data_IF_638237228747
#
_entry.id   IF_638237228747
#
_cell.length_a   1.000
_cell.length_b   1.000
_cell.length_c   1.000
_cell.angle_alpha   90.00
_cell.angle_beta   90.00
_cell.angle_gamma   90.00
#
_symmetry.space_group_name_H-M   'P 1'
#
loop_
_entity.id
_entity.type
_entity.pdbx_description
1 polymer ?
#
# COMPACT_ATOMS: atom_id res chain seq x y z
N UNK A 1 -2.59 -10.00 15.40
CA UNK A 1 -2.88 -10.66 14.15
C UNK A 1 -2.01 -10.48 12.80
N UNK A 2 -1.10 -11.34 12.85
CA UNK A 2 -0.98 -11.07 11.52
C UNK A 2 -1.29 -11.76 10.21
N UNK A 3 -1.21 -10.79 9.40
CA UNK A 3 -1.87 -10.74 7.63
C UNK A 3 -1.20 -11.83 6.76
N UNK A 4 0.12 -11.06 6.91
CA UNK A 4 0.97 -11.91 6.07
C UNK A 4 2.10 -12.18 6.68
N UNK A 5 3.05 -13.78 6.84
CA UNK A 5 3.83 -13.99 7.88
C UNK A 5 5.27 -13.14 6.86
N UNK A 6 5.56 -12.98 5.76
CA UNK A 6 6.96 -12.08 5.15
C UNK A 6 6.31 -10.94 5.69
N UNK A 7 7.91 -10.39 6.29
CA UNK A 7 7.82 -8.31 5.97
C UNK A 7 8.35 -8.04 4.92
N UNK A 8 7.78 -7.12 4.62
CA UNK A 8 8.29 -6.60 3.72
C UNK A 8 9.69 -5.48 3.82
N UNK A 9 10.56 -6.03 3.23
CA UNK A 9 11.68 -5.66 2.80
C UNK A 9 12.43 -4.86 1.79
N UNK A 10 11.88 -4.85 0.54
CA UNK A 10 11.79 -4.19 -0.43
C UNK A 10 11.96 -5.00 -1.14
N UNK A 11 12.72 -5.82 -1.65
CA UNK A 11 13.11 -6.81 -2.74
C UNK A 11 12.34 -7.42 -3.01
N UNK A 12 11.31 -7.64 -1.89
CA UNK A 12 10.03 -8.73 -1.86
C UNK A 12 8.61 -8.02 -2.13
N UNK A 13 8.62 -7.23 -2.41
CA UNK A 13 7.27 -5.86 -2.61
C UNK A 13 6.45 -6.65 -3.50
N UNK A 14 6.72 -7.20 -4.87
CA UNK A 14 5.87 -7.89 -6.00
C UNK A 14 5.02 -9.54 -5.01
N UNK A 15 5.63 -10.60 -4.25
CA UNK A 15 5.30 -11.27 -3.85
C UNK A 15 4.35 -10.59 -2.33
N UNK A 16 4.74 -9.98 -1.78
CA UNK A 16 4.40 -9.37 -0.35
C UNK A 16 3.22 -8.36 -1.06
N UNK A 17 2.82 -7.87 -2.12
CA UNK A 17 1.84 -6.60 -2.19
C UNK A 17 0.89 -7.84 -2.96
N UNK A 18 1.09 -8.91 -3.50
CA UNK A 18 0.04 -10.01 -4.09
C UNK A 18 -0.75 -10.69 -2.47
N UNK A 19 0.43 -10.99 -1.70
CA UNK A 19 -0.28 -11.57 -0.27
C UNK A 19 -0.79 -10.28 0.57
N UNK A 20 -0.68 -9.50 0.33
CA UNK A 20 -1.48 -8.43 1.40
C UNK A 20 -3.43 -8.47 0.37
N UNK A 21 -2.87 -8.37 -0.82
CA UNK A 21 -4.03 -8.50 -1.83
C UNK A 21 -4.87 -9.52 -1.42
N UNK A 22 -3.97 -11.17 -1.51
CA UNK A 22 -5.11 -12.02 -0.79
C UNK A 22 -5.76 -11.76 0.66
N UNK A 23 -4.84 -11.26 1.71
CA UNK A 23 -5.70 -11.19 3.10
C UNK A 23 -6.40 -10.32 2.70
N UNK A 24 -6.75 -9.15 2.68
CA UNK A 24 -7.53 -8.13 2.65
C UNK A 24 -9.11 -8.54 1.38
N UNK A 25 -8.63 -9.38 0.55
CA UNK A 25 -10.07 -9.94 -0.27
C UNK A 25 -10.54 -11.17 0.40
N UNK A 26 -9.73 -11.84 1.98
CA UNK A 26 -10.78 -12.93 2.32
C UNK A 26 -10.89 -11.89 3.25
N UNK A 27 -11.03 -11.22 3.62
CA UNK A 27 -11.41 -9.93 4.74
C UNK A 27 -12.17 -8.47 4.33
N UNK A 28 -12.68 -9.07 3.18
CA UNK A 28 -13.69 -8.33 2.36
C UNK A 28 -13.19 -6.34 2.82
N UNK A 29 -11.69 -6.42 2.25
CA UNK A 29 -11.34 -4.71 2.86
C UNK A 29 -10.38 -4.61 1.54
N UNK A 30 -10.18 -4.96 0.32
CA UNK A 30 -9.69 -4.80 -0.58
C UNK A 30 -9.81 -3.04 -0.87
N UNK A 31 -11.15 -2.99 -0.80
CA UNK A 31 -11.81 -1.75 -1.02
C UNK A 31 -11.13 -0.54 -1.12
N UNK A 32 -10.25 -0.44 0.44
CA UNK A 32 -10.09 0.67 1.12
C UNK A 32 -8.24 0.66 0.42
N UNK A 33 -7.77 0.02 -0.10
CA UNK A 33 -6.30 0.11 -1.02
C UNK A 33 -6.87 0.70 -2.75
N UNK A 34 -7.67 -0.42 -3.30
CA UNK A 34 -8.06 -0.11 -5.02
C UNK A 34 -9.09 1.40 -4.35
N UNK A 35 -9.47 1.68 -3.36
CA UNK A 35 -9.85 3.15 -3.46
C UNK A 35 -11.47 3.54 -3.97
N UNK A 36 -11.91 2.10 -3.87
CA UNK A 36 -13.33 1.63 -4.35
C UNK A 36 -13.77 2.07 -3.10
N UNK A 37 -13.82 2.06 -1.92
CA UNK A 37 -14.17 2.48 -0.65
C UNK A 37 -14.47 3.96 -0.14
N UNK A 38 -14.84 4.68 -1.11
CA UNK A 38 -15.35 6.26 -0.81
C UNK A 38 -15.63 6.69 0.63
N UNK A 39 -14.75 7.58 0.95
CA UNK A 39 -14.98 8.03 2.34
C UNK A 39 -16.67 8.81 2.23
N UNK A 40 -17.31 8.47 3.27
CA UNK A 40 -19.33 9.38 3.52
C UNK A 40 -18.61 10.84 3.79
N UNK A 41 -19.89 11.46 2.91
CA UNK A 41 -19.82 12.35 3.64
C UNK A 41 -20.90 13.15 3.99
N UNK A 42 -22.00 12.06 4.11
CA UNK A 42 -22.97 12.37 5.41
C UNK A 42 -22.67 12.19 7.27
N UNK A 43 -23.41 11.37 8.05
CA UNK A 43 -23.14 11.64 8.94
C UNK A 43 -21.95 11.34 9.99
N UNK A 44 -21.58 11.65 11.08
CA UNK A 44 -20.31 11.51 11.68
C UNK A 44 -20.62 10.23 12.34
N UNK A 45 -21.55 9.32 12.21
CA UNK A 45 -21.50 7.70 12.32
C UNK A 45 -20.70 7.28 11.37
N UNK A 46 -21.26 7.32 10.18
CA UNK A 46 -20.68 6.25 8.79
C UNK A 46 -19.07 7.12 8.73
N UNK A 47 -18.67 8.18 8.89
CA UNK A 47 -17.27 8.47 8.94
C UNK A 47 -16.35 7.91 10.18
N UNK A 48 -17.05 7.78 11.30
CA UNK A 48 -16.11 7.52 12.16
C UNK A 48 -15.60 5.27 11.77
N UNK A 49 -16.84 5.20 11.43
CA UNK A 49 -16.85 3.68 10.68
C UNK A 49 -15.81 3.58 10.06
N UNK A 50 -15.80 3.91 8.93
CA UNK A 50 -14.99 4.02 8.08
C UNK A 50 -13.73 4.55 8.26
N UNK A 51 -13.39 5.63 9.05
CA UNK A 51 -11.94 6.16 9.72
C UNK A 51 -11.93 4.62 10.80
N UNK A 52 -12.25 3.84 11.41
CA UNK A 52 -12.41 2.58 12.14
C UNK A 52 -11.68 1.38 11.24
N UNK A 53 -12.10 1.63 9.82
CA UNK A 53 -11.81 0.28 9.02
C UNK A 53 -10.18 1.20 8.61
N UNK A 54 -10.21 2.22 8.09
CA UNK A 54 -9.04 2.61 7.54
C UNK A 54 -8.12 2.60 8.06
N UNK A 55 -8.01 2.84 9.72
CA UNK A 55 -6.96 2.83 10.26
C UNK A 55 -6.59 1.29 10.91
N UNK A 56 -7.79 0.38 11.27
CA UNK A 56 -7.37 -1.20 11.10
C UNK A 56 -6.75 -1.88 10.24
N UNK A 57 -7.28 -1.60 8.94
CA UNK A 57 -6.17 -2.16 8.08
C UNK A 57 -5.01 -1.36 7.82
N UNK A 58 -4.60 0.24 8.14
CA UNK A 58 -3.61 0.26 7.95
C UNK A 58 -2.07 -0.18 9.04
N UNK A 59 -2.75 -0.50 10.00
CA UNK A 59 -1.92 -1.02 11.11
C UNK A 59 -2.16 -2.72 10.88
N UNK A 60 -2.50 -3.82 10.15
CA UNK A 60 -2.42 -4.97 9.34
C UNK A 60 -1.23 -4.76 8.58
N UNK A 61 -1.34 -3.70 7.31
CA UNK A 61 -0.16 -3.08 6.41
C UNK A 61 1.02 -2.87 7.36
N UNK A 62 1.38 -2.18 8.31
CA UNK A 62 2.28 -1.69 8.82
C UNK A 62 3.26 -2.71 9.34
N UNK A 63 1.78 -3.92 10.44
CA UNK A 63 2.26 -4.59 10.90
C UNK A 63 3.19 -5.94 9.93
N UNK A 64 2.44 -6.39 8.42
CA UNK A 64 3.71 -6.73 7.22
C UNK A 64 4.67 -6.07 6.99
N UNK A 65 5.38 -5.26 7.73
CA UNK A 65 6.49 -4.35 7.33
C UNK A 65 7.71 -4.54 7.95
N UNK A 66 8.97 -4.33 7.79
CA UNK A 66 10.13 -3.94 8.82
C UNK A 66 10.02 -2.93 9.31
N UNK A 67 10.55 -2.79 10.77
CA UNK A 67 10.31 -2.09 11.61
C UNK A 67 10.94 -0.32 11.07
N UNK A 68 11.75 -0.67 10.14
CA UNK A 68 12.33 0.87 9.81
C UNK A 68 11.18 1.25 8.69
N UNK A 69 10.49 0.17 7.85
CA UNK A 69 9.70 0.45 6.80
C UNK A 69 8.37 1.33 7.75
N UNK A 70 8.22 0.61 8.73
CA UNK A 70 6.74 0.56 9.20
C UNK A 70 6.96 2.35 10.22
N UNK A 71 7.99 2.32 10.56
CA UNK A 71 7.88 3.80 10.86
C UNK A 71 8.85 5.04 10.00
N UNK A 72 9.12 4.79 8.52
CA UNK A 72 8.80 5.67 7.58
C UNK A 72 7.44 6.22 7.02
N UNK A 73 6.54 5.22 6.89
CA UNK A 73 5.20 5.18 6.58
C UNK A 73 4.06 5.01 7.85
N UNK A 74 4.31 5.47 8.97
CA UNK A 74 3.43 5.76 10.26
C UNK A 74 2.60 6.57 10.05
N UNK A 75 3.29 7.72 9.28
CA UNK A 75 2.22 8.83 9.78
C UNK A 75 1.38 9.50 8.50
N UNK A 76 1.24 8.57 6.97
CA UNK A 76 0.59 8.63 5.96
C UNK A 76 -0.56 8.89 6.30
N UNK A 77 -1.57 9.69 5.86
CA UNK A 77 -2.75 9.93 5.91
C UNK A 77 -4.09 9.69 5.60
N UNK A 78 -3.86 8.06 5.02
CA UNK A 78 -4.89 7.32 4.97
C UNK A 78 -3.97 6.13 4.25
N UNK A 79 -5.41 5.20 4.64
CA UNK A 79 -4.47 3.99 4.15
C UNK A 79 -4.37 3.70 2.72
N UNK A 80 -4.91 4.28 2.17
CA UNK A 80 -4.76 4.87 0.56
C UNK A 80 -3.82 5.13 0.08
N UNK A 81 -3.35 6.55 0.61
CA UNK A 81 -2.01 6.94 0.49
C UNK A 81 -0.98 6.53 1.02
N UNK A 82 -0.87 5.49 1.76
CA UNK A 82 -0.27 4.31 2.65
C UNK A 82 0.10 3.55 0.86
N UNK A 83 -0.89 3.00 0.67
CA UNK A 83 -0.97 1.89 -0.11
C UNK A 83 -0.15 2.25 -2.14
N UNK A 84 -0.02 3.63 -2.23
CA UNK A 84 0.11 4.51 -3.36
C UNK A 84 1.42 4.87 -3.02
N UNK A 85 1.96 5.07 -1.77
CA UNK A 85 3.20 5.74 -1.39
C UNK A 85 4.26 4.39 -1.98
N UNK A 86 3.56 3.07 -1.27
CA UNK A 86 4.13 1.76 -1.54
C UNK A 86 4.69 1.39 -2.58
N UNK A 87 3.31 1.48 -3.56
CA UNK A 87 3.21 1.11 -5.14
C UNK A 87 4.85 2.22 -5.87
N UNK A 88 4.43 3.65 -5.79
CA UNK A 88 5.44 4.41 -6.10
C UNK A 88 6.97 4.09 -5.37
N UNK A 89 7.41 3.95 -4.36
CA UNK A 89 8.44 3.91 -4.08
C UNK A 89 9.20 2.17 -4.41
N UNK A 90 8.37 1.18 -4.76
CA UNK A 90 8.73 0.03 -4.96
C UNK A 90 8.66 -0.49 -6.48
N UNK A 91 7.57 0.08 -6.69
CA UNK A 91 7.40 -0.09 -8.27
C UNK A 91 8.42 0.44 -9.74
N UNK A 92 8.85 2.14 -8.12
CA UNK A 92 10.16 2.72 -9.69
C UNK A 92 11.11 1.92 -9.18
N UNK A 93 11.61 1.23 -7.60
CA UNK A 93 12.86 0.36 -7.68
C UNK A 93 12.89 -0.97 -8.68
N UNK A 94 12.21 -1.20 -9.61
CA UNK A 94 11.40 -2.46 -10.18
C UNK A 94 11.85 -2.30 -11.34
N UNK A 95 11.61 -1.08 -11.52
CA UNK A 95 12.32 -0.42 -13.30
C UNK A 95 13.54 0.23 -13.34
N UNK A 96 14.16 0.22 -14.61
CA UNK A 96 15.43 -0.08 -14.87
C UNK A 96 15.35 1.24 -15.16
N UNK A 97 15.56 2.69 -14.32
CA UNK A 97 15.89 4.29 -15.27
C UNK A 97 15.88 4.11 -16.55
N UNK A 98 15.26 4.45 -17.05
CA UNK A 98 14.47 4.21 -18.59
C UNK A 98 16.11 4.52 -19.76
N UNK A 99 16.21 3.79 -20.45
CA UNK A 99 17.51 3.47 -21.67
C UNK A 99 16.69 5.12 -22.26
N UNK A 100 17.80 5.78 -22.03
CA UNK A 100 17.81 6.81 -22.59
C UNK A 100 18.00 6.44 -24.16
N UNK A 101 16.38 6.66 -25.24
CA UNK A 101 16.71 5.97 -26.64
C UNK A 101 16.97 7.61 -27.33
N UNK A 102 17.86 8.53 -26.98
CA UNK A 102 17.99 9.91 -27.81
C UNK A 102 19.53 9.81 -27.77
N UNK A 103 20.26 8.92 -27.67
CA UNK A 103 21.66 8.70 -28.21
C UNK A 103 21.76 7.78 -29.71
N UNK A 104 21.02 7.60 -30.13
CA UNK A 104 21.09 6.62 -31.24
C UNK A 104 20.36 6.65 -32.75
N UNK A 105 20.04 8.05 -32.64
CA UNK A 105 20.28 8.65 -34.08
C UNK A 105 21.09 10.09 -34.68
N UNK A 106 22.23 9.33 -34.39
CA UNK A 106 23.28 10.01 -35.52
C UNK A 106 24.40 9.43 -35.96
N UNK A 107 23.51 8.38 -37.09
CA UNK A 107 24.46 8.22 -38.27
C UNK A 107 23.75 8.24 -39.65
#
# INVERSE_FOLDING_TARGET
>A
MVMVSALLTGNNYLAWSRAVKCGLTTKMKLDFIDGTAVKPTGNGGDIKRWNRTDYMVTTWILNCMSKELAEAFMYVGSLRDLWLELEAQFRRAILPPSINYSMRLDK
#
